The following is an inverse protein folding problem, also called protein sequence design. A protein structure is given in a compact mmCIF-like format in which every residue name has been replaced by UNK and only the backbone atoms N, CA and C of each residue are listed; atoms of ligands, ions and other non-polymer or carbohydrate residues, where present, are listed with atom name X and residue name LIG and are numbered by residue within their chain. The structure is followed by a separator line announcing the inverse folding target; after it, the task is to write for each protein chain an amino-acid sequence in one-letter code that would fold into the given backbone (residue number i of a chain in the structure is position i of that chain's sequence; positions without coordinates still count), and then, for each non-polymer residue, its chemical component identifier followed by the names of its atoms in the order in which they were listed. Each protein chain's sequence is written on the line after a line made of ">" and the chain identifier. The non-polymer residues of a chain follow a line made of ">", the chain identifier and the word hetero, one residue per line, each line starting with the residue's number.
data_IF_638714741602
#
_entry.id   IF_638714741602
#
_cell.length_a   1.000
_cell.length_b   1.000
_cell.length_c   1.000
_cell.angle_alpha   90.00
_cell.angle_beta   90.00
_cell.angle_gamma   90.00
#
_symmetry.space_group_name_H-M   'P 1'
#
loop_
_entity.id
_entity.type
_entity.pdbx_description
1 polymer ?
#
# COMPACT_ATOMS: atom_id res chain seq x y z
N UNK A 1 1.41 -7.91 10.62
CA UNK A 1 0.20 -7.10 9.19
C UNK A 1 -0.75 -6.63 10.36
N UNK A 2 -1.68 -5.94 9.28
CA UNK A 2 -2.71 -4.95 9.87
C UNK A 2 -3.30 -4.09 8.48
N UNK A 3 -4.66 -4.50 8.55
CA UNK A 3 -5.70 -4.14 7.26
C UNK A 3 -6.80 -3.21 7.22
N UNK A 4 -7.43 -2.86 5.86
CA UNK A 4 -8.53 -1.57 5.89
C UNK A 4 -8.99 -2.48 4.56
N UNK A 5 -10.22 -2.04 3.91
CA UNK A 5 -11.21 -2.87 3.53
C UNK A 5 -10.52 -2.74 2.38
N UNK A 6 -9.90 -1.86 1.36
CA UNK A 6 -9.29 -2.86 0.28
C UNK A 6 -7.51 -2.38 0.58
N UNK A 7 -7.19 -2.74 1.77
CA UNK A 7 -5.46 -3.20 1.83
C UNK A 7 -4.99 -4.20 2.51
N UNK A 8 -3.97 -4.68 2.74
CA UNK A 8 -3.47 -5.41 3.70
C UNK A 8 -1.73 -5.24 3.76
N UNK A 9 -1.34 -4.39 4.48
CA UNK A 9 0.01 -4.17 4.61
C UNK A 9 0.73 -5.20 5.98
N UNK A 10 1.87 -5.97 4.97
CA UNK A 10 2.88 -7.00 5.34
C UNK A 10 4.12 -5.84 6.18
N UNK A 11 4.75 -6.32 6.81
CA UNK A 11 5.96 -5.24 6.97
C UNK A 11 7.29 -6.98 7.51
N UNK A 12 8.34 -6.32 7.17
CA UNK A 12 9.51 -7.32 8.04
C UNK A 12 9.26 -7.46 9.23
N UNK A 13 10.29 -8.74 9.61
CA UNK A 13 10.33 -9.22 11.09
C UNK A 13 10.80 -8.08 12.14
N UNK A 14 12.32 -7.15 11.49
CA UNK A 14 12.69 -6.20 12.16
C UNK A 14 11.65 -5.19 12.76
N UNK A 15 10.17 -4.84 12.30
CA UNK A 15 9.40 -3.94 12.86
C UNK A 15 8.84 -4.81 13.77
N UNK A 16 8.67 -5.59 14.52
CA UNK A 16 8.60 -6.28 15.56
C UNK A 16 7.12 -6.60 15.45
N UNK A 17 6.30 -6.34 16.47
CA UNK A 17 4.57 -6.45 16.34
C UNK A 17 4.10 -4.90 15.80
N UNK A 18 4.91 -3.53 15.68
CA UNK A 18 4.32 -2.33 15.82
C UNK A 18 5.69 -1.37 15.02
N UNK A 19 5.17 -1.59 13.91
CA UNK A 19 5.89 -0.49 13.07
C UNK A 19 6.35 0.67 13.22
N UNK A 20 5.18 1.04 14.70
CA UNK A 20 5.61 2.81 14.50
C UNK A 20 6.03 2.55 15.86
N UNK A 21 6.50 1.75 16.94
CA UNK A 21 7.13 1.54 18.07
C UNK A 21 8.55 2.77 18.30
N UNK A 22 8.21 2.97 19.81
CA UNK A 22 9.36 4.13 20.05
C UNK A 22 10.88 3.66 20.70
N UNK A 23 10.39 2.18 20.71
CA UNK A 23 12.16 1.47 20.44
C UNK A 23 12.62 1.05 19.01
N UNK A 24 12.07 1.33 17.92
CA UNK A 24 12.64 1.52 16.48
C UNK A 24 13.32 3.34 16.60
N UNK A 25 14.43 2.79 15.85
CA UNK A 25 15.03 3.92 15.05
C UNK A 25 14.15 5.06 14.40
N UNK A 26 14.18 6.51 15.09
CA UNK A 26 12.82 7.52 14.33
C UNK A 26 12.60 7.35 13.06
N UNK A 27 13.90 7.48 12.51
CA UNK A 27 14.09 7.20 10.69
C UNK A 27 13.21 6.05 10.13
N UNK A 28 13.17 4.73 10.85
CA UNK A 28 12.75 3.78 10.54
C UNK A 28 10.96 3.28 11.09
N UNK A 29 10.49 4.54 12.01
CA UNK A 29 9.06 4.46 12.29
C UNK A 29 8.01 4.60 11.35
N UNK A 30 7.06 3.49 11.13
CA UNK A 30 5.78 3.76 10.46
C UNK A 30 4.73 3.80 11.15
N UNK A 31 3.74 5.14 10.93
CA UNK A 31 2.30 4.87 11.23
C UNK A 31 1.62 4.30 9.88
N UNK A 32 1.45 2.83 10.36
CA UNK A 32 0.14 2.07 9.95
C UNK A 32 -1.05 2.27 9.58
N UNK A 33 -1.60 2.83 10.64
CA UNK A 33 -3.20 3.51 10.13
C UNK A 33 -2.74 4.78 9.51
N UNK A 34 -2.02 5.53 9.66
CA UNK A 34 -2.24 7.02 8.30
C UNK A 34 -1.67 6.80 7.27
N UNK A 35 -0.88 5.42 7.04
CA UNK A 35 -0.75 4.69 5.67
C UNK A 35 -1.74 4.19 4.83
N UNK A 36 -2.48 3.08 5.74
CA UNK A 36 -4.15 2.93 5.29
C UNK A 36 -5.05 4.11 5.20
N UNK A 37 -4.85 5.47 5.94
CA UNK A 37 -6.12 5.92 5.73
C UNK A 37 -6.20 6.56 4.42
N UNK A 38 -4.56 6.88 4.51
CA UNK A 38 -4.03 7.41 2.87
C UNK A 38 -4.02 6.72 1.55
N UNK A 39 -3.85 5.17 1.80
CA UNK A 39 -4.25 4.47 0.43
C UNK A 39 -5.42 4.03 0.37
N UNK A 40 -6.36 3.99 1.18
CA UNK A 40 -8.14 4.04 0.93
C UNK A 40 -8.66 5.46 0.07
N UNK A 41 -7.75 6.61 0.72
CA UNK A 41 -8.04 8.10 0.20
C UNK A 41 -7.93 7.77 -1.40
N UNK A 42 -6.39 6.96 -1.95
CA UNK A 42 -5.89 6.83 -3.27
C UNK A 42 -7.09 6.18 -3.88
N UNK A 43 -7.48 4.97 -3.23
CA UNK A 43 -8.27 3.66 -3.93
C UNK A 43 -9.10 4.53 -4.27
N UNK A 44 -9.85 5.47 -3.63
CA UNK A 44 -11.00 6.22 -4.02
C UNK A 44 -10.85 6.85 -5.27
N UNK A 45 -9.81 8.03 -5.25
CA UNK A 45 -9.80 8.41 -6.41
C UNK A 45 -9.58 8.07 -7.44
N UNK A 46 -8.93 6.83 -7.62
CA UNK A 46 -9.07 5.93 -8.59
C UNK A 46 -9.88 5.01 -9.25
N UNK A 47 -10.97 4.33 -7.99
CA UNK A 47 -11.86 3.97 -8.61
C UNK A 47 -13.06 5.10 -8.87
N UNK A 48 -13.60 6.04 -8.03
CA UNK A 48 -14.32 6.94 -8.31
C UNK A 48 -14.56 8.19 -9.45
N UNK A 49 -13.25 8.64 -9.06
CA UNK A 49 -12.90 9.77 -10.02
C UNK A 49 -12.10 9.30 -11.62
N UNK A 50 -11.45 8.52 -11.40
CA UNK A 50 -10.25 8.26 -12.62
C UNK A 50 -11.06 7.28 -13.49
N UNK A 51 -12.41 6.51 -12.96
CA UNK A 51 -12.78 4.83 -13.23
C UNK A 51 -11.44 3.74 -14.10
N UNK A 52 -10.41 3.94 -13.64
CA UNK A 52 -9.80 2.77 -13.31
C UNK A 52 -9.99 1.17 -13.34
N UNK A 53 -11.39 1.34 -12.84
CA UNK A 53 -11.81 -0.16 -12.10
C UNK A 53 -13.40 0.20 -12.17
N UNK A 54 -14.13 -0.81 -12.57
CA UNK A 54 -15.55 -0.46 -12.14
C UNK A 54 -15.67 -1.89 -10.88
N UNK A 55 -15.96 -1.77 -9.93
CA UNK A 55 -16.52 -2.42 -8.80
C UNK A 55 -18.05 -3.29 -8.40
N UNK A 56 -18.04 -4.38 -7.90
CA UNK A 56 -19.17 -4.89 -7.91
C UNK A 56 -20.22 -5.53 -9.06
N UNK A 57 -18.87 -6.03 -10.47
CA UNK A 57 -19.86 -6.71 -11.52
C UNK A 57 -18.79 -7.81 -11.54
N UNK A 58 -17.94 -8.30 -10.70
CA UNK A 58 -17.05 -9.24 -10.48
C UNK A 58 -16.21 -9.41 -11.48
N UNK A 59 -15.58 -8.00 -12.79
CA UNK A 59 -14.45 -8.33 -13.74
C UNK A 59 -13.80 -7.88 -12.85
N UNK A 60 -13.26 -7.03 -12.10
CA UNK A 60 -12.09 -6.75 -11.45
C UNK A 60 -11.89 -7.65 -10.49
N UNK A 61 -10.44 -7.94 -10.40
CA UNK A 61 -9.77 -8.67 -9.05
C UNK A 61 -9.83 -7.90 -8.33
N UNK A 62 -9.86 -6.74 -8.13
CA UNK A 62 -10.88 -5.73 -6.51
C UNK A 62 -12.12 -6.15 -5.92
N UNK A 63 -12.58 -6.73 -6.60
CA UNK A 63 -13.91 -7.25 -6.20
C UNK A 63 -13.72 -8.54 -5.00
N UNK A 64 -12.14 -9.15 -5.32
CA UNK A 64 -12.00 -10.66 -4.69
C UNK A 64 -10.76 -10.54 -3.61
N UNK A 65 -10.05 -9.42 -4.29
CA UNK A 65 -8.90 -9.58 -3.27
C UNK A 65 -8.59 -7.87 -2.46
N UNK A 66 -8.16 -8.05 -1.62
CA UNK A 66 -7.17 -7.16 -1.29
C UNK A 66 -5.50 -6.33 -1.93
N UNK A 67 -5.45 -5.10 -1.60
CA UNK A 67 -4.18 -4.62 -2.64
C UNK A 67 -3.26 -5.13 -1.51
N UNK A 68 -1.79 -5.30 -1.91
CA UNK A 68 -1.07 -5.64 -0.90
C UNK A 68 0.10 -4.58 -1.07
N UNK A 69 0.62 -4.32 0.32
CA UNK A 69 1.53 -3.35 0.62
C UNK A 69 2.98 -3.84 1.61
N UNK A 70 4.09 -4.00 1.10
CA UNK A 70 4.85 -4.80 1.65
C UNK A 70 5.83 -3.85 2.16
N UNK A 71 6.04 -3.27 3.69
CA UNK A 71 6.90 -2.86 4.35
C UNK A 71 8.33 -3.30 4.57
N UNK A 72 9.45 -2.86 4.37
CA UNK A 72 10.70 -3.41 3.76
C UNK A 72 11.65 -2.67 5.30
N UNK A 73 12.08 -3.39 5.78
CA UNK A 73 13.12 -2.89 7.04
C UNK A 73 14.40 -2.55 6.40
N UNK A 74 14.14 -1.29 5.78
CA UNK A 74 15.31 -0.68 5.62
C UNK A 74 15.78 1.06 5.65
N UNK A 75 16.30 2.02 5.59
CA UNK A 75 16.77 3.22 5.79
C UNK A 75 16.84 4.01 4.22
N UNK A 76 17.00 3.11 3.39
CA UNK A 76 17.36 4.08 2.14
C UNK A 76 15.75 3.86 0.75
N UNK A 77 15.99 4.84 0.57
CA UNK A 77 14.85 4.99 -0.33
C UNK A 77 14.22 4.35 -1.08
N UNK A 78 12.76 3.43 -0.86
CA UNK A 78 12.40 2.45 -1.88
C UNK A 78 11.28 2.56 -2.03
N UNK A 79 10.70 2.73 -3.24
CA UNK A 79 9.28 2.62 -3.68
C UNK A 79 8.88 1.83 -4.56
N UNK A 80 7.97 0.67 -4.90
CA UNK A 80 7.92 0.48 -6.46
C UNK A 80 6.41 -0.32 -6.16
N UNK A 81 5.55 -0.30 -7.44
CA UNK A 81 4.03 -0.53 -7.55
C UNK A 81 4.18 -1.93 -8.76
N UNK A 82 2.98 -3.06 -8.78
CA UNK A 82 3.49 -4.26 -9.30
C UNK A 82 2.32 -4.85 -9.14
N UNK A 83 1.81 -5.87 -10.29
CA UNK A 83 0.89 -7.18 -9.43
C UNK A 83 1.62 -8.02 -8.74
N UNK A 84 1.59 -8.61 -8.09
CA UNK A 84 1.56 -9.92 -6.95
C UNK A 84 1.08 -11.23 -8.44
N UNK A 85 2.06 -11.71 -8.64
CA UNK A 85 1.58 -12.78 -9.35
C UNK A 85 0.77 -12.69 -10.93
N UNK A 86 0.79 -11.29 -11.01
CA UNK A 86 0.08 -10.58 -12.65
C UNK A 86 -1.78 -10.58 -11.83
N UNK A 87 -1.84 -10.93 -10.70
CA UNK A 87 -3.32 -10.73 -10.28
C UNK A 87 -3.75 -9.73 -9.45
N UNK A 88 -3.06 -9.66 -8.44
CA UNK A 88 -3.45 -8.33 -7.22
C UNK A 88 -2.04 -7.62 -7.48
N UNK A 89 -2.57 -6.11 -7.60
CA UNK A 89 -1.92 -5.14 -6.86
C UNK A 89 -1.14 -4.96 -5.94
N UNK A 90 -0.06 -5.12 -5.69
CA UNK A 90 0.70 -4.37 -4.54
C UNK A 90 2.34 -3.28 -4.81
N UNK A 91 2.42 -3.07 -3.77
CA UNK A 91 3.14 -2.27 -3.78
C UNK A 91 4.35 -2.66 -2.51
N UNK A 92 5.35 -2.31 -2.60
CA UNK A 92 7.06 -2.18 -2.34
C UNK A 92 7.44 -1.17 -1.24
N UNK A 93 7.46 -0.77 -0.26
CA UNK A 93 7.70 0.65 0.26
C UNK A 93 8.31 0.47 1.10
N UNK A 94 9.44 1.47 1.43
CA UNK A 94 10.39 1.85 2.83
C UNK A 94 9.88 3.12 3.98
N UNK A 95 10.48 2.99 5.13
CA UNK A 95 9.86 4.21 5.80
C UNK A 95 10.03 5.45 5.07
N UNK A 96 11.00 5.81 4.35
CA UNK A 96 11.19 6.74 4.15
C UNK A 96 10.64 7.41 3.16
N UNK A 97 9.79 6.39 2.61
CA UNK A 97 8.88 6.61 1.66
C UNK A 97 7.25 7.17 2.28
N UNK A 98 7.32 6.77 3.40
CA UNK A 98 5.87 6.84 4.07
C UNK A 98 5.94 7.83 5.23
N UNK A 99 7.01 8.92 4.80
CA UNK A 99 7.10 10.58 5.72
C UNK A 99 7.26 11.89 5.07
N UNK A 100 6.27 12.06 4.74
CA UNK A 100 5.22 11.86 4.51
C UNK A 100 4.26 10.71 3.54
N UNK A 101 3.40 9.88 3.96
CA UNK A 101 2.66 9.48 2.69
C UNK A 101 1.74 10.35 2.19
N UNK A 102 2.57 10.36 0.82
CA UNK A 102 2.16 11.62 -0.38
C UNK A 102 1.74 11.04 -1.57
N UNK A 103 2.28 11.35 -2.19
CA UNK A 103 2.55 11.36 -3.56
C UNK A 103 3.35 10.10 -4.48
N UNK A 104 4.73 9.41 -3.60
CA UNK A 104 5.25 8.42 -3.95
C UNK A 104 4.01 7.43 -4.20
N UNK A 105 3.79 7.47 -2.89
CA UNK A 105 2.15 6.22 -2.51
C UNK A 105 0.91 6.08 -3.62
N UNK A 106 0.89 7.33 -3.46
CA UNK A 106 -0.81 7.44 -4.85
C UNK A 106 0.05 6.86 -6.17
N UNK A 107 1.50 7.71 -6.80
CA UNK A 107 1.68 6.55 -8.00
C UNK A 107 2.06 5.39 -8.40
N UNK A 108 2.70 4.76 -7.06
CA UNK A 108 2.55 3.44 -6.79
C UNK A 108 1.35 2.41 -7.03
N UNK A 109 0.01 2.92 -6.13
CA UNK A 109 -1.13 2.62 -6.20
C UNK A 109 -1.84 2.85 -7.45
N UNK A 110 -1.54 3.91 -8.46
CA UNK A 110 -1.67 4.01 -9.80
C UNK A 110 -1.30 2.68 -10.67
N UNK A 111 0.03 2.45 -10.37
CA UNK A 111 0.62 1.29 -11.05
C UNK A 111 -0.06 -0.08 -11.24
N UNK A 112 -0.47 0.37 -9.57
CA UNK A 112 -0.62 -1.38 -8.99
C UNK A 112 -2.41 -1.25 -9.76
N UNK A 113 -2.72 -0.51 -10.04
CA UNK A 113 -3.88 -0.46 -10.75
C UNK A 113 -3.85 -1.18 -12.26
N UNK A 114 -3.14 -1.07 -12.79
CA UNK A 114 -3.01 -1.62 -13.94
C UNK A 114 -3.03 -3.10 -13.93
N UNK A 115 -2.99 -3.86 -13.15
CA UNK A 115 -2.66 -5.33 -12.69
C UNK A 115 -4.02 -5.72 -11.82
N UNK A 116 -5.20 -4.97 -11.89
CA UNK A 116 -6.74 -4.69 -11.33
C UNK A 116 -7.93 -4.90 -12.58
N UNK A 117 -7.33 -5.03 -13.66
CA UNK A 117 -8.45 -4.83 -14.96
C UNK A 117 -8.42 -6.27 -15.74
#
# INVERSE_FOLDING_TARGET
>A
SKQSEHFIVFWEKGFTENPNSTSLPEVLRVDIDDLLAKAESFFRINVEKLKFAELGNSLSNLDKYKMQIYLHYREDWMAYGSGYDDVIGAIWVSPPTCKPVGSTIAHEIGHSFQYQV
#
